data_IF_015590365057
#
_entry.id   IF_015590365057
#
_cell.length_a   1.000
_cell.length_b   1.000
_cell.length_c   1.000
_cell.angle_alpha   90.00
_cell.angle_beta   90.00
_cell.angle_gamma   90.00
#
_symmetry.space_group_name_H-M   'P 1'
#
loop_
_entity.id
_entity.type
_entity.pdbx_description
1 polymer ?
#
# COMPACT_ATOMS: atom_id res chain seq x y z
N UNK A 1 -4.84 -18.33 -12.92
CA UNK A 1 -4.24 -17.20 -11.77
C UNK A 1 -3.46 -15.81 -12.04
N UNK A 2 -3.44 -14.64 -11.20
CA UNK A 2 -3.15 -13.44 -11.89
C UNK A 2 -1.58 -13.54 -12.10
N UNK A 3 -1.30 -12.69 -12.92
CA UNK A 3 0.21 -12.67 -13.77
C UNK A 3 0.75 -11.65 -13.33
N UNK A 4 1.58 -12.72 -12.68
CA UNK A 4 2.82 -11.54 -11.73
C UNK A 4 3.33 -10.21 -12.73
N UNK A 5 3.12 -10.49 -14.11
CA UNK A 5 4.23 -9.41 -14.85
C UNK A 5 2.86 -7.84 -14.82
N UNK A 6 1.66 -8.26 -15.03
CA UNK A 6 0.71 -7.38 -14.95
C UNK A 6 0.23 -6.54 -13.62
N UNK A 7 0.74 -7.72 -12.23
CA UNK A 7 0.78 -7.10 -10.86
C UNK A 7 1.62 -7.09 -10.24
N UNK A 8 2.12 -5.72 -9.93
CA UNK A 8 3.65 -6.51 -9.38
C UNK A 8 3.80 -5.52 -8.18
N UNK A 9 2.64 -5.81 -7.28
CA UNK A 9 2.80 -4.56 -6.30
C UNK A 9 3.74 -4.54 -5.29
N UNK A 10 4.17 -6.02 -4.66
CA UNK A 10 5.72 -6.26 -4.19
C UNK A 10 6.50 -5.66 -5.28
N UNK A 11 7.06 -5.81 -6.31
CA UNK A 11 8.20 -5.30 -7.17
C UNK A 11 8.61 -4.18 -6.81
N UNK A 12 7.66 -3.11 -6.88
CA UNK A 12 8.15 -2.41 -6.65
C UNK A 12 8.88 -1.80 -5.23
N UNK A 13 8.00 -2.54 -4.01
CA UNK A 13 8.40 -2.72 -2.83
C UNK A 13 10.09 -3.11 -2.84
N UNK A 14 9.92 -4.59 -3.38
CA UNK A 14 11.20 -4.66 -3.34
C UNK A 14 13.05 -4.20 -3.85
N UNK A 15 12.38 -3.20 -4.42
CA UNK A 15 13.19 -2.31 -5.74
C UNK A 15 13.48 -1.20 -5.46
N UNK A 16 13.24 -1.23 -3.53
CA UNK A 16 13.24 0.64 -3.11
C UNK A 16 14.71 0.47 -2.68
N UNK A 17 15.78 1.30 -2.77
CA UNK A 17 16.97 1.50 -2.13
C UNK A 17 17.11 0.75 -0.79
N UNK A 18 18.13 0.27 0.00
CA UNK A 18 18.29 -0.44 1.23
C UNK A 18 17.11 -1.21 1.81
N UNK A 19 16.42 -1.75 0.97
CA UNK A 19 15.47 -3.03 1.22
C UNK A 19 16.08 -4.52 1.36
N UNK A 20 17.13 -4.88 0.47
CA UNK A 20 17.48 -5.74 0.61
C UNK A 20 16.63 -7.23 0.32
N UNK A 21 15.43 -6.68 -0.71
CA UNK A 21 14.98 -7.87 -0.87
C UNK A 21 14.91 -8.41 -2.53
N UNK A 22 15.21 -9.58 -2.67
CA UNK A 22 14.92 -10.24 -4.06
C UNK A 22 13.49 -10.46 -4.28
N UNK A 23 13.11 -9.96 -5.43
CA UNK A 23 12.13 -10.31 -5.31
C UNK A 23 11.72 -11.24 -6.56
N UNK A 24 10.92 -12.05 -6.84
CA UNK A 24 10.78 -13.53 -7.74
C UNK A 24 9.64 -14.20 -7.71
N UNK A 25 8.87 -14.10 -8.91
CA UNK A 25 7.23 -14.37 -9.23
C UNK A 25 6.93 -15.91 -9.47
N UNK A 26 6.83 -16.87 -8.88
CA UNK A 26 6.25 -17.82 -8.99
C UNK A 26 4.57 -17.71 -9.48
N UNK A 27 3.54 -18.45 -10.41
CA UNK A 27 2.53 -18.71 -10.87
C UNK A 27 2.28 -20.19 -11.13
N UNK A 28 0.89 -20.25 -10.47
CA UNK A 28 0.51 -21.82 -11.35
C UNK A 28 0.22 -21.75 -12.23
N UNK A 29 0.33 -22.52 -13.35
CA UNK A 29 -0.09 -22.67 -14.56
C UNK A 29 -0.60 -23.92 -15.00
N UNK A 30 -0.88 -24.61 -13.75
CA UNK A 30 -1.75 -25.70 -13.61
C UNK A 30 -3.26 -26.00 -13.43
N UNK A 31 -4.39 -25.92 -14.34
CA UNK A 31 -5.96 -25.49 -13.66
C UNK A 31 -6.27 -26.24 -13.15
N UNK A 32 -5.23 -27.93 -12.69
CA UNK A 32 -6.13 -28.65 -11.71
C UNK A 32 -5.50 -28.56 -10.24
N UNK A 33 -4.75 -27.51 -10.47
CA UNK A 33 -3.64 -27.24 -8.88
C UNK A 33 -4.71 -25.70 -8.35
N UNK A 34 -5.79 -25.77 -9.23
CA UNK A 34 -6.82 -24.14 -9.01
C UNK A 34 -8.01 -24.50 -8.24
N UNK A 35 -8.37 -24.02 -7.12
CA UNK A 35 -9.66 -24.10 -6.46
C UNK A 35 -10.23 -23.03 -6.29
N UNK A 36 -11.65 -22.59 -6.67
CA UNK A 36 -12.34 -21.66 -6.95
C UNK A 36 -13.49 -21.83 -5.87
N UNK A 37 -13.84 -20.07 -5.32
CA UNK A 37 -14.60 -20.79 -4.49
C UNK A 37 -16.18 -19.26 -4.81
N UNK A 38 -16.52 -19.94 -5.86
CA UNK A 38 -17.80 -18.41 -6.31
C UNK A 38 -18.94 -18.54 -5.02
N UNK A 39 -19.14 -19.19 -3.83
CA UNK A 39 -20.02 -19.38 -3.53
C UNK A 39 -19.83 -18.24 -2.22
N UNK A 40 -18.41 -17.25 -1.73
CA UNK A 40 -18.06 -16.68 -0.83
C UNK A 40 -18.62 -15.38 -0.90
N UNK A 41 -18.34 -14.77 0.27
CA UNK A 41 -18.63 -13.26 -0.08
C UNK A 41 -17.88 -12.59 -0.93
N UNK A 42 -18.67 -11.10 -1.66
CA UNK A 42 -17.78 -10.39 -2.81
C UNK A 42 -16.53 -10.11 -2.30
N UNK A 43 -16.13 -10.04 -1.23
CA UNK A 43 -15.01 -9.62 -0.51
C UNK A 43 -14.27 -10.44 -0.30
N UNK A 44 -14.59 -11.67 -0.44
CA UNK A 44 -13.26 -12.54 -0.52
C UNK A 44 -13.73 -13.43 -2.04
N UNK A 45 -14.00 -12.75 -2.93
CA UNK A 45 -13.93 -13.31 -4.00
C UNK A 45 -15.04 -13.92 -5.19
N UNK A 46 -15.93 -13.98 -3.89
CA UNK A 46 -17.63 -14.82 -4.31
C UNK A 46 -18.22 -14.14 -5.92
N UNK A 47 -18.90 -14.77 -6.60
CA UNK A 47 -19.34 -14.03 -7.94
C UNK A 47 -20.52 -14.05 -7.78
N UNK A 48 -21.43 -15.16 -7.07
CA UNK A 48 -22.57 -15.53 -6.86
C UNK A 48 -23.81 -14.14 -7.21
N UNK A 49 -23.38 -12.99 -7.02
CA UNK A 49 -24.11 -11.29 -6.86
C UNK A 49 -24.43 -10.89 -8.37
N UNK A 50 -23.12 -11.88 -9.11
CA UNK A 50 -23.16 -11.40 -10.56
C UNK A 50 -24.50 -11.93 -11.76
N UNK A 51 -24.72 -11.61 -12.39
CA UNK A 51 -25.23 -11.82 -13.34
C UNK A 51 -25.25 -13.23 -13.98
N UNK A 52 -25.79 -14.12 -13.94
CA UNK A 52 -24.98 -15.26 -14.46
C UNK A 52 -24.08 -15.59 -15.84
N UNK A 53 -24.37 -15.01 -16.62
CA UNK A 53 -23.62 -14.45 -17.60
C UNK A 53 -22.08 -14.50 -17.66
N UNK A 54 -22.16 -13.37 -16.67
CA UNK A 54 -20.63 -12.70 -16.15
C UNK A 54 -19.77 -13.90 -15.08
N UNK A 55 -21.14 -14.46 -14.49
CA UNK A 55 -20.37 -15.53 -13.61
C UNK A 55 -19.85 -16.91 -14.67
N UNK A 56 -20.33 -17.28 -16.19
CA UNK A 56 -20.01 -17.95 -16.65
C UNK A 56 -18.20 -17.43 -17.50
N UNK A 57 -18.43 -16.08 -18.00
CA UNK A 57 -17.31 -15.49 -18.21
C UNK A 57 -16.13 -15.58 -17.23
N UNK A 58 -16.59 -15.19 -15.87
CA UNK A 58 -15.12 -15.31 -14.87
C UNK A 58 -14.68 -16.53 -14.91
N UNK A 59 -15.16 -17.68 -14.45
CA UNK A 59 -15.01 -19.09 -14.51
C UNK A 59 -14.41 -19.59 -16.29
N UNK A 60 -14.87 -19.33 -16.80
CA UNK A 60 -14.14 -19.75 -18.52
C UNK A 60 -13.00 -19.17 -18.36
N UNK A 61 -12.54 -17.41 -17.97
CA UNK A 61 -11.51 -17.34 -17.62
C UNK A 61 -10.14 -17.79 -17.74
N UNK A 62 -8.85 -17.35 -17.88
CA UNK A 62 -7.76 -18.12 -17.88
C UNK A 62 -6.72 -16.87 -16.87
N UNK A 63 -6.86 -15.54 -17.24
CA UNK A 63 -5.96 -14.77 -17.00
C UNK A 63 -7.21 -13.75 -16.63
N UNK A 64 -6.45 -12.55 -15.67
CA UNK A 64 -7.29 -10.83 -15.10
C UNK A 64 -6.76 -10.15 -16.58
N UNK A 65 -7.84 -9.73 -16.86
CA UNK A 65 -7.35 -8.45 -17.81
C UNK A 65 -7.00 -7.23 -17.29
N UNK A 66 -6.40 -6.35 -18.00
CA UNK A 66 -6.20 -5.26 -17.14
C UNK A 66 -7.04 -3.91 -16.60
N UNK A 67 -7.32 -3.98 -15.47
CA UNK A 67 -7.95 -2.86 -14.44
C UNK A 67 -7.54 -2.12 -14.24
N UNK A 68 -8.47 -0.66 -13.39
CA UNK A 68 -7.57 0.04 -12.75
C UNK A 68 -7.82 -0.04 -11.07
N UNK A 69 -8.88 -0.91 -11.01
CA UNK A 69 -9.20 -0.73 -9.16
C UNK A 69 -9.18 -2.05 -8.70
N UNK A 70 -8.89 -2.41 -7.53
CA UNK A 70 -9.01 -3.55 -6.93
C UNK A 70 -10.46 -4.57 -6.50
N UNK A 71 -11.43 -3.89 -6.41
CA UNK A 71 -12.93 -4.33 -6.69
C UNK A 71 -13.52 -4.99 -8.03
N UNK A 72 -12.53 -5.34 -8.97
CA UNK A 72 -12.78 -5.74 -10.19
C UNK A 72 -13.25 -7.17 -9.64
N UNK A 73 -14.69 -8.02 -10.31
CA UNK A 73 -14.79 -9.25 -9.19
C UNK A 73 -13.97 -10.23 -9.81
N UNK A 74 -13.57 -10.32 -11.32
CA UNK A 74 -12.55 -11.26 -11.79
C UNK A 74 -11.76 -11.01 -10.99
N UNK A 75 -10.81 -10.26 -10.60
CA UNK A 75 -9.13 -9.80 -10.62
C UNK A 75 -9.90 -10.24 -8.95
N UNK A 76 -10.84 -10.04 -7.93
CA UNK A 76 -11.23 -10.87 -6.47
C UNK A 76 -11.10 -12.49 -6.66
N UNK A 77 -11.98 -12.90 -7.39
CA UNK A 77 -12.42 -14.30 -7.99
C UNK A 77 -10.85 -15.12 -8.10
N UNK A 78 -9.84 -14.09 -8.92
CA UNK A 78 -8.14 -14.84 -8.84
C UNK A 78 -7.54 -14.39 -7.65
N UNK A 79 -7.82 -13.48 -7.03
CA UNK A 79 -6.56 -13.80 -6.05
C UNK A 79 -7.18 -14.17 -4.28
N UNK A 80 -8.39 -14.53 -4.22
CA UNK A 80 -8.85 -15.26 -3.28
C UNK A 80 -9.19 -17.18 -3.62
N UNK A 81 -8.89 -17.52 -4.64
CA UNK A 81 -9.00 -18.45 -5.36
C UNK A 81 -7.69 -19.32 -4.62
N UNK A 82 -7.73 -20.64 -3.93
CA UNK A 82 -6.74 -21.29 -2.81
C UNK A 82 -5.58 -22.31 -4.56
N UNK A 83 -4.43 -22.78 -4.12
CA UNK A 83 -3.46 -23.43 -5.25
C UNK A 83 -2.54 -24.11 -4.24
N UNK A 84 -3.52 -25.56 -4.97
CA UNK A 84 -1.84 -26.59 -4.61
C UNK A 84 -0.78 -26.23 -5.48
N UNK A 85 0.38 -25.99 -4.51
CA UNK A 85 1.57 -25.69 -5.09
C UNK A 85 1.98 -27.01 -5.56
N UNK A 86 2.87 -26.51 -6.42
CA UNK A 86 3.57 -27.59 -7.32
C UNK A 86 5.01 -27.57 -6.91
N UNK A 87 5.58 -28.00 -6.12
CA UNK A 87 6.32 -28.14 -5.16
C UNK A 87 7.38 -28.16 -6.08
N UNK A 88 8.07 -28.98 -6.77
CA UNK A 88 9.27 -29.14 -7.96
C UNK A 88 9.35 -27.48 -8.40
N UNK A 89 7.95 -27.10 -9.06
CA UNK A 89 8.12 -26.10 -10.07
C UNK A 89 8.88 -24.89 -8.90
N UNK A 90 7.63 -25.03 -8.07
CA UNK A 90 8.46 -23.73 -6.85
C UNK A 90 9.84 -23.80 -6.36
N UNK A 91 10.28 -24.74 -6.13
CA UNK A 91 11.73 -25.10 -5.94
C UNK A 91 12.51 -24.82 -7.21
N UNK A 92 12.31 -24.88 -8.28
CA UNK A 92 12.91 -24.58 -9.05
C UNK A 92 13.48 -23.40 -9.54
N UNK A 93 12.50 -22.34 -9.03
CA UNK A 93 12.07 -20.63 -9.14
C UNK A 93 12.78 -20.50 -8.08
N UNK A 94 12.77 -20.82 -6.50
CA UNK A 94 13.77 -20.28 -5.48
C UNK A 94 15.32 -21.16 -6.15
N UNK A 95 15.60 -22.06 -6.79
CA UNK A 95 16.98 -22.37 -6.89
C UNK A 95 17.31 -21.36 -7.90
N UNK A 96 16.69 -20.97 -8.93
CA UNK A 96 17.00 -19.95 -10.26
C UNK A 96 17.68 -18.69 -9.76
N UNK A 97 16.00 -18.29 -8.65
CA UNK A 97 16.21 -16.76 -7.66
C UNK A 97 17.34 -16.99 -6.95
N UNK A 98 18.46 -18.06 -6.48
CA UNK A 98 19.38 -18.16 -5.15
C UNK A 98 20.44 -17.81 -6.55
N UNK A 99 21.10 -18.72 -7.88
CA UNK A 99 21.80 -18.51 -8.55
C UNK A 99 22.08 -16.90 -9.03
N UNK A 100 21.10 -15.94 -8.87
CA UNK A 100 21.01 -14.74 -9.45
C UNK A 100 21.24 -14.03 -8.12
N UNK A 101 22.27 -13.47 -8.27
CA UNK A 101 22.66 -12.70 -7.38
C UNK A 101 21.61 -11.36 -6.76
N UNK A 102 21.28 -11.05 -5.82
CA UNK A 102 20.23 -9.74 -6.34
C UNK A 102 20.95 -8.33 -6.95
N UNK A 103 20.36 -8.35 -8.30
CA UNK A 103 21.02 -7.62 -9.25
C UNK A 103 21.16 -6.21 -8.56
N UNK A 104 22.25 -5.47 -7.84
CA UNK A 104 22.50 -4.23 -6.86
C UNK A 104 22.75 -3.48 -8.26
N UNK A 105 22.18 -3.64 -9.13
CA UNK A 105 22.32 -2.67 -10.51
C UNK A 105 20.92 -1.82 -10.13
N UNK A 106 21.23 -0.74 -9.83
CA UNK A 106 20.37 0.44 -9.62
C UNK A 106 19.08 0.19 -10.33
N UNK A 107 18.09 -0.42 -10.20
CA UNK A 107 16.81 -0.24 -11.18
C UNK A 107 16.53 1.53 -10.99
N UNK A 108 16.69 1.61 -11.99
CA UNK A 108 16.29 2.72 -12.43
C UNK A 108 14.95 3.31 -11.97
N UNK A 109 14.89 3.52 -10.62
CA UNK A 109 13.68 4.10 -9.57
C UNK A 109 13.17 5.13 -10.46
N UNK A 110 12.05 4.39 -11.76
CA UNK A 110 10.95 5.22 -12.57
C UNK A 110 9.61 5.03 -11.97
N UNK A 111 9.46 5.27 -10.34
CA UNK A 111 8.19 5.34 -9.86
C UNK A 111 8.99 6.50 -8.62
N UNK A 112 8.04 7.58 -8.87
CA UNK A 112 8.48 8.53 -7.62
C UNK A 112 7.22 8.28 -6.25
N UNK A 113 8.09 7.36 -6.11
CA UNK A 113 7.48 6.85 -4.66
C UNK A 113 7.33 7.99 -3.67
N UNK A 114 5.68 8.01 -3.12
CA UNK A 114 5.87 9.43 -2.33
C UNK A 114 5.78 8.56 -0.77
N UNK A 115 6.31 9.61 0.05
CA UNK A 115 6.18 9.08 1.74
C UNK A 115 4.55 8.63 1.46
N UNK A 116 5.05 7.66 2.70
CA UNK A 116 3.77 7.02 3.39
C UNK A 116 2.43 7.72 3.83
N UNK A 117 1.43 7.43 4.46
CA UNK A 117 0.92 8.40 5.09
C UNK A 117 1.26 8.33 6.52
N UNK A 118 1.11 9.36 7.22
CA UNK A 118 1.99 9.93 8.66
C UNK A 118 1.04 9.33 9.73
N UNK A 119 1.11 8.63 10.37
CA UNK A 119 0.67 7.53 11.34
C UNK A 119 0.43 8.14 12.77
N UNK A 120 -0.03 7.52 13.83
CA UNK A 120 -0.16 8.04 15.33
C UNK A 120 -0.37 9.55 15.22
N UNK A 121 -1.28 10.55 14.56
CA UNK A 121 -0.90 12.25 14.85
C UNK A 121 -1.35 11.80 16.40
N UNK A 122 -0.83 12.65 17.78
CA UNK A 122 -1.19 13.07 18.61
C UNK A 122 -1.27 14.90 18.79
N UNK A 123 -2.08 14.99 19.71
CA UNK A 123 -2.55 16.57 19.90
C UNK A 123 -2.44 16.52 21.21
N UNK A 124 -2.16 17.56 21.88
CA UNK A 124 -2.46 18.26 23.62
C UNK A 124 -1.91 19.77 23.34
N UNK A 125 -3.41 20.21 24.39
CA UNK A 125 -3.35 21.53 25.06
C UNK A 125 -2.96 21.85 26.41
N UNK A 126 -2.04 22.99 26.43
CA UNK A 126 -2.10 23.45 27.47
C UNK A 126 -2.08 24.80 27.68
N UNK A 127 -2.79 24.94 28.49
CA UNK A 127 -3.71 26.52 28.95
C UNK A 127 -2.25 27.12 29.93
N UNK A 128 -1.57 28.10 29.60
CA UNK A 128 -0.45 28.35 30.32
C UNK A 128 -1.12 29.62 31.68
N UNK A 129 -1.87 30.46 31.01
CA UNK A 129 -2.43 31.33 31.69
C UNK A 129 -3.88 31.71 31.16
N UNK A 130 -4.87 32.37 31.53
CA UNK A 130 -6.01 33.27 31.23
C UNK A 130 -6.02 33.77 29.72
N UNK A 131 -5.16 33.91 28.98
CA UNK A 131 -4.74 34.41 27.89
C UNK A 131 -3.68 33.96 27.10
N UNK A 132 -3.53 32.55 26.97
CA UNK A 132 -2.07 31.86 26.56
C UNK A 132 -2.51 30.45 26.55
N UNK A 133 -2.70 29.64 25.55
CA UNK A 133 -2.50 28.62 25.09
C UNK A 133 -1.70 28.14 24.21
N UNK A 134 -1.19 26.74 24.41
CA UNK A 134 -0.13 26.33 22.94
C UNK A 134 -0.59 25.12 22.89
N UNK A 135 -0.41 24.59 21.88
CA UNK A 135 -1.11 23.18 21.04
C UNK A 135 -0.04 22.46 20.28
N UNK A 136 0.69 21.41 20.97
CA UNK A 136 1.73 20.40 20.59
C UNK A 136 1.15 19.42 20.16
N UNK A 137 1.88 19.20 18.52
CA UNK A 137 1.30 18.48 17.65
C UNK A 137 2.64 17.40 17.62
N UNK A 138 2.13 16.31 17.43
CA UNK A 138 3.34 15.25 17.48
C UNK A 138 3.43 14.19 16.07
N UNK A 139 3.73 13.45 15.50
CA UNK A 139 2.75 12.24 14.73
C UNK A 139 4.37 11.00 14.47
N UNK A 140 4.48 9.76 13.87
CA UNK A 140 5.32 9.29 13.54
C UNK A 140 5.55 9.55 11.56
N UNK A 141 6.95 9.59 12.19
CA UNK A 141 8.13 9.50 10.76
C UNK A 141 7.30 8.51 9.75
N UNK A 142 7.16 8.86 8.47
CA UNK A 142 6.10 7.48 7.11
C UNK A 142 7.78 6.88 7.02
N UNK A 143 7.21 5.58 7.34
CA UNK A 143 7.99 4.15 7.28
C UNK A 143 8.82 4.45 6.19
N UNK A 144 8.53 4.61 4.87
CA UNK A 144 9.27 4.30 4.03
C UNK A 144 10.37 5.64 3.55
N UNK A 145 10.14 6.43 4.22
CA UNK A 145 11.26 7.93 3.99
C UNK A 145 12.39 7.26 4.18
N UNK A 146 12.70 6.43 4.71
CA UNK A 146 14.87 6.10 4.55
C UNK A 146 14.78 5.14 3.71
N UNK A 147 13.40 5.19 2.71
CA UNK A 147 14.16 4.35 1.40
C UNK A 147 14.57 5.21 0.03
N UNK A 148 14.03 6.12 0.58
CA UNK A 148 13.80 7.15 -0.54
C UNK A 148 14.44 8.74 -0.43
N UNK A 149 15.00 8.94 -1.61
CA UNK A 149 15.90 9.71 -2.33
C UNK A 149 15.75 11.12 -1.92
N UNK A 150 15.49 11.48 -0.60
CA UNK A 150 14.61 12.93 -0.61
C UNK A 150 16.17 13.76 0.28
N UNK A 151 15.76 14.91 -0.72
CA UNK A 151 16.69 15.76 0.19
C UNK A 151 16.48 17.06 1.41
N UNK A 152 14.90 17.01 1.44
CA UNK A 152 14.21 17.92 2.43
C UNK A 152 12.71 17.22 2.37
N UNK A 153 12.19 17.26 3.94
CA UNK A 153 11.08 16.30 4.05
C UNK A 153 10.30 17.78 4.99
N UNK A 154 9.25 17.91 4.32
CA UNK A 154 8.51 19.04 5.36
C UNK A 154 7.19 18.83 5.31
N UNK A 155 7.14 18.86 6.29
CA UNK A 155 4.79 18.31 6.95
C UNK A 155 3.71 19.94 6.88
N UNK A 156 2.76 19.65 5.86
CA UNK A 156 1.77 20.46 5.85
C UNK A 156 0.64 20.35 7.38
N UNK A 157 0.95 21.21 8.16
CA UNK A 157 -0.50 20.69 9.17
C UNK A 157 -1.18 21.82 9.34
N UNK A 158 -2.64 21.26 9.09
CA UNK A 158 -3.42 22.34 8.70
C UNK A 158 -4.31 22.29 10.33
N UNK A 159 -4.70 23.54 10.84
CA UNK A 159 -5.23 23.49 12.31
C UNK A 159 -6.51 24.52 11.89
N UNK A 160 -7.67 23.95 12.48
CA UNK A 160 -8.77 24.55 12.21
C UNK A 160 -9.74 24.91 13.25
N UNK A 161 -10.15 25.86 13.38
CA UNK A 161 -10.59 25.92 14.68
C UNK A 161 -12.23 25.68 14.38
N UNK A 162 -12.55 25.04 16.05
CA UNK A 162 -14.10 24.25 15.72
C UNK A 162 -14.90 25.36 15.67
N UNK A 163 -16.07 24.98 14.67
CA UNK A 163 -16.98 25.30 14.24
C UNK A 163 -16.77 26.83 12.97
N UNK A 164 -15.15 26.76 12.51
CA UNK A 164 -14.47 27.96 11.74
C UNK A 164 -14.70 27.10 10.36
N UNK A 165 -14.90 27.38 9.23
CA UNK A 165 -14.77 26.57 7.97
C UNK A 165 -13.22 26.82 7.51
N UNK A 166 -12.80 28.07 8.12
CA UNK A 166 -11.15 28.07 7.42
C UNK A 166 -10.14 27.43 8.44
N UNK A 167 -9.21 27.15 7.15
CA UNK A 167 -7.49 26.30 7.88
C UNK A 167 -6.64 27.56 7.88
N UNK A 168 -5.51 27.10 8.68
CA UNK A 168 -4.25 27.65 9.01
C UNK A 168 -3.43 26.63 8.60
N UNK A 169 -2.90 26.58 7.68
CA UNK A 169 -1.58 26.04 7.05
C UNK A 169 -0.38 26.47 7.51
N UNK A 170 0.33 25.14 8.49
CA UNK A 170 1.57 25.83 8.54
C UNK A 170 2.60 24.58 7.86
N UNK A 171 3.67 25.12 7.26
CA UNK A 171 4.71 24.01 7.10
C UNK A 171 5.83 23.78 7.81
N UNK A 172 6.22 22.78 8.56
CA UNK A 172 6.62 22.09 9.73
C UNK A 172 8.16 21.33 8.95
N UNK A 173 9.27 21.64 9.30
CA UNK A 173 10.51 20.83 9.15
C UNK A 173 10.72 19.31 9.89
N UNK A 174 9.96 19.59 11.21
CA UNK A 174 9.96 18.55 12.07
C UNK A 174 8.83 17.41 12.65
N UNK A 175 8.47 16.45 13.35
CA UNK A 175 7.64 16.13 13.56
C UNK A 175 7.13 15.83 15.03
N UNK A 176 6.97 17.18 15.05
CA UNK A 176 6.45 17.51 16.38
C UNK A 176 6.69 19.50 16.21
N UNK A 177 5.83 20.07 17.12
CA UNK A 177 5.77 21.68 16.69
C UNK A 177 5.16 21.55 17.60
N UNK A 178 4.92 22.83 18.39
CA UNK A 178 4.50 23.32 19.40
C UNK A 178 3.61 24.91 19.10
N UNK A 179 3.05 24.95 18.90
CA UNK A 179 2.07 26.67 18.18
C UNK A 179 1.56 27.18 19.49
N UNK A 180 2.31 28.54 19.27
CA UNK A 180 1.48 29.46 20.95
C UNK A 180 1.22 30.72 20.70
N UNK A 181 1.77 30.94 18.79
CA UNK A 181 0.75 32.02 18.53
C UNK A 181 -0.31 31.33 17.75
N UNK A 182 -1.43 32.42 17.72
CA UNK A 182 -2.73 32.18 17.39
C UNK A 182 -3.33 30.96 17.92
N UNK A 183 -3.59 30.25 19.37
CA UNK A 183 -3.95 29.35 19.67
C UNK A 183 -5.03 30.03 21.07
N UNK A 184 -6.08 29.96 20.54
CA UNK A 184 -7.16 30.81 22.05
C UNK A 184 -7.08 29.54 22.99
N UNK A 185 -6.87 30.03 24.31
CA UNK A 185 -7.68 29.00 25.01
C UNK A 185 -9.50 28.98 25.26
N UNK A 186 -8.94 27.64 25.85
CA UNK A 186 -10.40 26.96 25.77
C UNK A 186 -11.17 27.55 27.17
#
# INVERSE_FOLDING_TARGET
>A
AVNPEQYTPYKTLASLPSMDLHYVSWRNTKEANTVTHPNRPWEQGGIVHLEKEEQERILASKDVPRHLCCRNPEWLFRIYQDTFVDIPSFLNVLKDAMKTRPNSKKAKTASTVHPGRVREARCQTSVQTSSEAKLSVSWQIPWNLKFLKVREVKYEVWIQEQGENTYMPYILPQQNHTFSENIKPF
#
